data_IF_886223031844
#
_entry.id   IF_886223031844
#
_cell.length_a   1.000
_cell.length_b   1.000
_cell.length_c   1.000
_cell.angle_alpha   90.00
_cell.angle_beta   90.00
_cell.angle_gamma   90.00
#
_symmetry.space_group_name_H-M   'P 1'
#
loop_
_entity.id
_entity.type
_entity.pdbx_description
1 polymer ?
#
# COMPACT_ATOMS: atom_id res chain seq x y z
N UNK A 1 -21.67 -10.36 -43.45
CA UNK A 1 -20.54 -9.39 -42.50
C UNK A 1 -19.71 -10.65 -41.53
N UNK A 2 -18.81 -10.54 -41.62
CA UNK A 2 -17.22 -11.69 -41.12
C UNK A 2 -17.28 -10.89 -39.19
N UNK A 3 -16.99 -11.52 -38.55
CA UNK A 3 -17.24 -11.27 -37.00
C UNK A 3 -15.84 -11.67 -36.90
N UNK A 4 -14.82 -10.56 -37.04
CA UNK A 4 -13.19 -10.56 -36.52
C UNK A 4 -13.10 -11.27 -35.05
N UNK A 5 -12.42 -12.56 -34.63
CA UNK A 5 -12.26 -13.03 -32.88
C UNK A 5 -10.92 -12.95 -32.96
N UNK A 6 -9.92 -12.37 -34.03
CA UNK A 6 -8.86 -12.16 -33.92
C UNK A 6 -8.31 -11.03 -32.97
N UNK A 7 -7.28 -11.52 -32.01
CA UNK A 7 -6.49 -10.29 -31.40
C UNK A 7 -5.89 -9.52 -32.37
N UNK A 8 -5.93 -8.01 -31.95
CA UNK A 8 -4.81 -6.95 -32.85
C UNK A 8 -3.75 -7.15 -32.20
N UNK A 9 -2.80 -7.44 -32.97
CA UNK A 9 -1.36 -7.14 -32.76
C UNK A 9 -0.67 -5.62 -32.76
N UNK A 10 -0.15 -5.04 -31.98
CA UNK A 10 0.59 -3.78 -31.96
C UNK A 10 1.89 -3.91 -31.42
N UNK A 11 2.77 -3.90 -32.50
CA UNK A 11 4.36 -4.22 -32.25
C UNK A 11 5.04 -3.07 -31.39
N UNK A 12 4.77 -1.87 -32.04
CA UNK A 12 5.14 -0.56 -31.41
C UNK A 12 4.48 -0.04 -30.69
N UNK A 13 3.75 -0.31 -29.97
CA UNK A 13 2.84 0.34 -28.90
C UNK A 13 1.65 0.41 -29.16
N UNK A 14 0.90 0.84 -28.11
CA UNK A 14 -0.74 1.73 -28.04
C UNK A 14 -0.70 3.03 -28.01
N UNK A 15 -0.64 3.86 -28.45
CA UNK A 15 -1.35 5.43 -27.59
C UNK A 15 -2.85 5.86 -27.82
N UNK A 16 -3.66 6.18 -26.83
CA UNK A 16 -4.80 6.72 -26.70
C UNK A 16 -4.89 8.36 -26.22
N UNK A 17 -4.98 9.24 -27.47
CA UNK A 17 -4.84 10.19 -27.00
C UNK A 17 -3.26 10.79 -26.69
N UNK A 18 -2.77 11.94 -26.29
CA UNK A 18 -1.47 12.06 -25.73
C UNK A 18 -1.04 11.63 -24.62
N UNK A 19 -1.61 11.23 -23.64
CA UNK A 19 -1.21 10.79 -22.04
C UNK A 19 -1.87 9.92 -21.72
N UNK A 20 -3.12 9.83 -22.02
CA UNK A 20 -4.55 9.29 -21.19
C UNK A 20 -4.36 7.46 -21.53
N UNK A 21 -3.95 6.84 -22.39
CA UNK A 21 -3.31 5.44 -22.06
C UNK A 21 -1.92 5.19 -23.11
N UNK A 22 -1.09 4.63 -22.95
CA UNK A 22 -0.17 4.55 -23.47
C UNK A 22 0.51 2.75 -23.15
N UNK A 23 0.95 2.43 -24.27
CA UNK A 23 1.82 0.85 -24.20
C UNK A 23 2.51 1.55 -24.87
N UNK A 24 4.30 1.65 -24.57
CA UNK A 24 5.27 2.35 -25.49
C UNK A 24 6.20 1.31 -25.99
N UNK A 25 6.75 0.82 -26.89
CA UNK A 25 7.56 0.17 -27.60
C UNK A 25 8.38 -0.80 -27.05
N UNK A 26 8.59 -0.20 -25.45
CA UNK A 26 9.48 -1.26 -24.75
C UNK A 26 8.51 -1.74 -23.70
N UNK A 27 7.36 -1.58 -23.56
CA UNK A 27 5.81 -2.64 -23.33
C UNK A 27 5.84 -1.98 -21.94
N UNK A 28 5.97 -0.59 -21.58
CA UNK A 28 5.79 0.24 -20.70
C UNK A 28 4.45 0.66 -20.75
N UNK A 29 3.89 0.89 -19.71
CA UNK A 29 2.09 1.12 -19.58
C UNK A 29 1.92 2.39 -18.76
N UNK A 30 1.45 3.48 -19.66
CA UNK A 30 1.39 4.34 -18.89
C UNK A 30 0.21 5.10 -18.91
N UNK A 31 -0.72 5.34 -17.80
CA UNK A 31 -1.77 5.78 -17.51
C UNK A 31 -1.76 7.50 -17.11
N UNK A 32 -2.44 8.79 -17.78
CA UNK A 32 -1.91 10.21 -17.58
C UNK A 32 -0.28 10.47 -17.47
N UNK A 33 0.33 9.53 -18.43
CA UNK A 33 1.59 10.07 -18.93
C UNK A 33 1.88 9.47 -20.17
N UNK A 34 2.43 10.25 -20.68
CA UNK A 34 3.06 9.68 -22.57
C UNK A 34 4.71 9.06 -22.10
N UNK A 35 5.44 9.13 -20.89
CA UNK A 35 6.25 8.72 -20.53
C UNK A 35 7.05 8.05 -18.93
N UNK A 36 6.01 6.75 -19.35
CA UNK A 36 5.60 5.73 -18.19
C UNK A 36 7.18 5.06 -17.73
N UNK A 37 7.38 5.34 -16.25
CA UNK A 37 8.94 4.90 -16.14
C UNK A 37 9.23 3.41 -15.41
N UNK A 38 8.11 3.00 -15.20
CA UNK A 38 7.92 1.62 -14.73
C UNK A 38 6.63 0.78 -15.53
N UNK A 39 6.88 -0.18 -15.22
CA UNK A 39 5.86 -0.99 -16.25
C UNK A 39 4.45 -1.27 -16.22
N UNK A 40 3.89 -0.60 -14.84
CA UNK A 40 3.14 0.23 -14.91
C UNK A 40 2.75 2.00 -14.29
N UNK A 41 2.76 3.02 -15.10
CA UNK A 41 2.94 5.03 -14.44
C UNK A 41 1.56 4.83 -14.85
N UNK A 42 0.89 5.42 -13.57
CA UNK A 42 0.01 5.87 -13.46
C UNK A 42 0.08 7.04 -12.74
N UNK A 43 -0.42 7.98 -13.66
CA UNK A 43 0.25 9.71 -12.91
C UNK A 43 -1.43 10.16 -12.63
N UNK A 44 -1.96 9.88 -11.58
CA UNK A 44 -3.13 10.11 -11.05
C UNK A 44 -3.82 8.94 -9.89
N UNK A 45 -5.25 9.03 -9.62
CA UNK A 45 -5.68 8.22 -8.64
C UNK A 45 -5.96 6.80 -9.42
N UNK A 46 -5.68 5.83 -8.60
CA UNK A 46 -5.79 4.38 -8.98
C UNK A 46 -7.34 3.98 -8.52
N UNK A 47 -8.45 3.47 -8.58
CA UNK A 47 -9.41 2.82 -7.39
C UNK A 47 -9.20 1.41 -8.17
N UNK A 48 -8.89 0.86 -6.90
CA UNK A 48 -9.32 -1.26 -7.33
C UNK A 48 -10.14 -1.49 -6.39
N UNK A 49 -11.24 -2.01 -6.75
CA UNK A 49 -12.62 -2.18 -6.32
C UNK A 49 -12.65 -4.21 -5.25
N UNK A 50 -11.43 -4.81 -5.38
CA UNK A 50 -11.19 -5.60 -5.06
C UNK A 50 -9.55 -5.91 -4.49
N UNK A 51 -8.65 -6.55 -4.63
CA UNK A 51 -8.13 -7.24 -3.58
C UNK A 51 -6.96 -6.49 -4.65
N UNK A 52 -5.83 -6.02 -4.09
CA UNK A 52 -4.36 -5.45 -4.35
C UNK A 52 -3.65 -6.91 -3.82
N UNK A 53 -2.44 -7.21 -4.15
CA UNK A 53 -1.86 -8.43 -4.10
C UNK A 53 -0.77 -7.91 -4.66
N UNK A 54 0.27 -8.02 -3.75
CA UNK A 54 1.59 -7.29 -3.85
C UNK A 54 2.93 -8.16 -3.38
N UNK A 55 3.89 -8.48 -3.48
CA UNK A 55 5.26 -8.86 -2.52
C UNK A 55 5.87 -7.48 -1.48
N UNK A 56 5.40 -6.15 -2.21
CA UNK A 56 6.54 -5.53 -1.61
C UNK A 56 5.33 -4.12 -1.96
N UNK A 57 5.01 -3.66 -1.06
CA UNK A 57 4.03 -1.85 -1.26
C UNK A 57 4.79 -0.66 -0.69
N UNK A 58 5.52 0.00 -0.96
CA UNK A 58 5.90 1.14 -1.24
C UNK A 58 5.34 2.06 -1.23
N UNK A 59 4.64 3.11 0.09
CA UNK A 59 4.20 4.18 0.54
C UNK A 59 4.79 5.45 0.95
N UNK A 60 5.05 6.16 0.09
CA UNK A 60 6.04 7.56 0.11
C UNK A 60 4.99 8.84 1.29
N UNK A 61 3.40 8.42 1.57
CA UNK A 61 3.10 9.32 2.36
C UNK A 61 1.89 8.87 3.37
N UNK A 62 1.30 8.96 3.09
CA UNK A 62 -0.28 8.18 4.08
C UNK A 62 -0.51 6.78 3.48
N UNK A 63 -0.71 5.85 4.49
CA UNK A 63 -1.98 4.59 4.21
C UNK A 63 -2.83 5.22 5.36
N UNK A 64 -4.12 5.56 4.62
CA UNK A 64 -5.56 5.04 5.18
C UNK A 64 -5.99 3.48 5.21
N UNK A 65 -6.20 2.62 6.42
CA UNK A 65 -7.03 1.97 6.54
C UNK A 65 -8.18 1.85 7.23
N UNK A 66 -9.27 1.70 6.70
CA UNK A 66 -10.88 2.24 7.54
C UNK A 66 -11.79 0.75 8.19
N UNK A 67 -10.74 -0.05 7.69
CA UNK A 67 -11.24 -1.49 8.15
C UNK A 67 -10.00 -2.54 9.45
N UNK A 68 -10.27 -3.23 9.17
CA UNK A 68 -9.25 -4.56 10.20
C UNK A 68 -7.46 -4.38 9.56
N UNK A 69 -6.38 -4.12 9.76
CA UNK A 69 -5.51 -4.14 9.31
C UNK A 69 -4.80 -5.48 10.45
N UNK A 70 -4.01 -6.21 9.53
CA UNK A 70 -2.97 -7.24 10.15
C UNK A 70 -1.73 -7.30 9.59
N UNK A 71 -0.70 -6.80 10.88
CA UNK A 71 0.72 -6.50 10.39
C UNK A 71 1.27 -7.47 11.40
N UNK A 72 1.86 -8.85 10.91
CA UNK A 72 2.88 -9.13 11.59
C UNK A 72 3.99 -8.53 12.12
N UNK A 73 5.01 -7.83 11.18
CA UNK A 73 6.08 -7.08 12.19
C UNK A 73 5.56 -5.60 11.95
N UNK A 74 5.14 -4.54 12.75
CA UNK A 74 5.44 -2.96 12.49
C UNK A 74 6.44 -2.61 13.37
N UNK A 75 7.50 -1.85 12.20
CA UNK A 75 8.40 -1.02 12.74
C UNK A 75 7.77 0.53 12.19
N UNK A 76 7.92 1.21 13.33
CA UNK A 76 7.48 2.56 13.66
C UNK A 76 8.51 3.26 14.54
N UNK A 77 8.73 4.12 14.27
CA UNK A 77 9.01 5.58 14.51
C UNK A 77 8.35 6.08 15.95
N UNK A 78 6.95 6.05 15.55
CA UNK A 78 6.03 6.43 16.02
C UNK A 78 4.47 6.06 16.20
N UNK A 79 3.94 5.44 17.09
CA UNK A 79 2.81 5.05 17.38
C UNK A 79 1.94 5.77 18.07
N UNK A 80 0.65 6.21 17.48
CA UNK A 80 -0.41 6.93 18.40
C UNK A 80 -1.68 6.10 18.58
N UNK A 81 -2.11 5.91 19.46
CA UNK A 81 -3.44 5.23 19.37
C UNK A 81 -4.50 5.89 20.49
N UNK A 82 -5.17 6.27 20.05
CA UNK A 82 -7.00 6.97 20.40
C UNK A 82 -7.61 5.89 21.20
N UNK A 83 -7.58 4.59 20.85
CA UNK A 83 -8.52 3.41 21.63
C UNK A 83 -7.17 2.47 22.23
N UNK A 84 -7.45 1.28 22.40
CA UNK A 84 -6.82 0.44 23.45
C UNK A 84 -5.72 -0.59 22.78
N UNK A 85 -4.61 -0.38 22.96
CA UNK A 85 -3.92 -1.26 22.42
C UNK A 85 -3.40 -2.11 24.02
N UNK A 86 -3.57 -3.31 22.90
CA UNK A 86 -3.58 -4.46 24.42
C UNK A 86 -2.18 -5.59 23.62
N UNK A 87 -1.39 -5.30 24.24
CA UNK A 87 0.16 -6.46 23.71
C UNK A 87 -0.12 -7.52 25.05
N UNK A 88 0.89 -8.80 25.10
CA UNK A 88 1.37 -9.32 25.72
C UNK A 88 2.46 -9.12 26.75
N UNK A 89 3.40 -8.29 25.79
CA UNK A 89 4.49 -7.35 26.60
C UNK A 89 4.64 -5.94 26.36
N UNK A 90 5.25 -5.24 26.92
CA UNK A 90 6.25 -4.21 26.61
C UNK A 90 6.96 -3.82 27.02
N UNK A 91 8.58 -4.37 26.12
CA UNK A 91 9.56 -4.13 26.22
C UNK A 91 10.17 -2.50 26.00
N UNK A 92 10.50 -2.07 26.85
CA UNK A 92 11.43 -0.62 27.01
C UNK A 92 11.22 0.21 28.19
N UNK A 93 11.97 1.60 27.64
CA UNK A 93 11.85 2.44 28.78
C UNK A 93 10.66 2.79 29.29
N UNK A 94 9.57 2.28 30.43
CA UNK A 94 8.63 2.92 30.65
C UNK A 94 8.77 4.49 31.42
N UNK A 95 9.40 5.14 31.95
CA UNK A 95 9.45 6.35 32.95
C UNK A 95 8.70 7.30 32.45
N UNK A 96 8.07 7.66 30.59
CA UNK A 96 7.23 8.41 30.64
C UNK A 96 5.65 7.54 30.42
N UNK A 97 5.91 7.27 30.89
CA UNK A 97 4.46 6.45 30.99
C UNK A 97 3.09 6.96 32.50
N UNK A 98 2.24 7.02 32.02
CA UNK A 98 1.57 8.03 32.88
C UNK A 98 0.11 7.16 32.97
N UNK A 99 -0.75 6.65 34.38
CA UNK A 99 -1.89 6.28 34.42
C UNK A 99 -1.97 5.18 34.50
N UNK A 100 -0.41 4.14 34.47
CA UNK A 100 -0.20 3.20 34.59
C UNK A 100 -0.44 2.48 36.03
N UNK A 101 -1.28 1.65 36.13
CA UNK A 101 -1.60 0.68 37.46
C UNK A 101 -0.56 -0.68 37.45
N UNK A 102 0.62 -0.39 38.14
CA UNK A 102 1.02 -1.65 37.92
C UNK A 102 0.68 -2.42 39.21
N UNK A 103 0.12 -3.63 39.10
CA UNK A 103 0.46 -5.07 40.34
C UNK A 103 1.52 -5.34 40.36
N UNK A 104 1.69 -4.30 41.65
CA UNK A 104 3.05 -5.24 42.22
C UNK A 104 2.70 -6.85 42.88
N UNK A 105 3.36 -7.99 42.61
CA UNK A 105 3.08 -9.36 43.10
C UNK A 105 3.43 -8.75 44.95
N UNK A 106 2.62 -9.01 45.42
CA UNK A 106 2.92 -8.57 47.20
C UNK A 106 4.74 -10.02 47.23
N UNK A 107 5.36 -8.99 47.80
CA UNK A 107 6.75 -9.89 47.90
C UNK A 107 6.10 -10.30 49.51
N UNK A 108 6.09 -11.47 49.65
CA UNK A 108 5.88 -12.39 51.11
C UNK A 108 7.42 -12.71 51.48
N UNK A 109 7.32 -12.50 52.65
CA UNK A 109 8.82 -12.43 53.57
C UNK A 109 8.42 -13.97 54.92
#
# INVERSE_FOLDING_TARGET
MANYKKSFNFRNGVQVDNDNFIVDANGLVGIGTSIPTEFLDVRGTAKVSGIVSTSDLFVTEDVFVSGASTVTILDATSLNATGVVTAQQFIGDGSLLSGVVAVAMPILF
#
